data_IF_588178327372
#
_entry.id   IF_588178327372
#
_cell.length_a   1.000
_cell.length_b   1.000
_cell.length_c   1.000
_cell.angle_alpha   90.00
_cell.angle_beta   90.00
_cell.angle_gamma   90.00
#
_symmetry.space_group_name_H-M   'P 1'
#
loop_
_entity.id
_entity.type
_entity.pdbx_description
1 polymer ?
#
# COMPACT_ATOMS: atom_id res chain seq x y z
N UNK A 1 2.71 -4.50 22.78
CA UNK A 1 2.06 -5.93 22.02
C UNK A 1 3.38 -6.93 21.76
N UNK A 2 3.34 -8.09 21.15
CA UNK A 2 4.30 -8.73 20.53
C UNK A 2 5.29 -8.44 19.66
N UNK A 3 6.54 -7.71 19.64
CA UNK A 3 7.50 -7.13 18.85
C UNK A 3 7.36 -7.86 17.42
N UNK A 4 7.75 -9.05 17.52
CA UNK A 4 8.05 -9.72 16.64
C UNK A 4 6.56 -9.69 15.62
N UNK A 5 5.10 -10.25 16.15
CA UNK A 5 4.17 -9.91 15.34
C UNK A 5 3.89 -8.63 14.77
N UNK A 6 4.20 -7.59 15.42
CA UNK A 6 4.28 -6.34 15.09
C UNK A 6 4.94 -6.06 13.82
N UNK A 7 6.29 -6.80 13.90
CA UNK A 7 7.16 -6.76 13.02
C UNK A 7 7.18 -7.64 11.40
N UNK A 8 6.17 -8.90 12.01
CA UNK A 8 5.47 -9.46 10.39
C UNK A 8 4.52 -8.76 10.14
N UNK A 9 3.57 -8.03 10.72
CA UNK A 9 2.12 -7.06 10.38
C UNK A 9 3.12 -6.18 9.23
N UNK A 10 4.40 -5.29 10.00
CA UNK A 10 4.82 -4.27 9.08
C UNK A 10 5.30 -4.55 7.60
N UNK A 11 6.27 -6.24 7.63
CA UNK A 11 6.91 -6.73 6.46
C UNK A 11 5.33 -6.74 5.74
N UNK A 12 4.51 -7.68 5.78
CA UNK A 12 2.94 -8.33 5.06
C UNK A 12 2.63 -6.70 4.58
N UNK A 13 2.01 -5.73 5.05
CA UNK A 13 1.77 -4.45 5.09
C UNK A 13 2.73 -3.81 4.18
N UNK A 14 3.98 -3.43 4.26
CA UNK A 14 5.31 -3.31 3.40
C UNK A 14 5.30 -3.39 1.57
N UNK A 15 5.35 -5.14 1.70
CA UNK A 15 5.20 -5.76 1.00
C UNK A 15 4.71 -5.13 -0.59
N UNK A 16 2.95 -4.42 -0.37
CA UNK A 16 2.60 -3.99 -1.94
C UNK A 16 3.56 -2.58 -2.14
N UNK A 17 3.64 -1.68 -1.02
CA UNK A 17 4.06 -0.71 -1.83
C UNK A 17 5.31 -0.72 -1.88
N UNK A 18 6.29 -1.18 -1.58
CA UNK A 18 7.24 -2.20 -1.86
C UNK A 18 7.61 -2.37 -3.60
N UNK A 19 6.43 -3.25 -3.83
CA UNK A 19 6.25 -4.43 -4.56
C UNK A 19 5.92 -3.39 -6.19
N UNK A 20 5.02 -2.60 -5.62
CA UNK A 20 4.12 -1.67 -6.45
C UNK A 20 4.73 0.10 -7.19
N UNK A 21 6.34 -0.09 -6.79
CA UNK A 21 7.42 1.27 -6.92
C UNK A 21 7.49 0.77 -8.28
N UNK A 22 8.17 -0.14 -8.72
CA UNK A 22 8.39 -0.16 -10.47
C UNK A 22 7.03 0.21 -11.33
N UNK A 23 5.78 -0.28 -10.92
CA UNK A 23 4.65 -0.02 -11.64
C UNK A 23 4.00 1.32 -11.56
N UNK A 24 4.39 1.68 -10.41
CA UNK A 24 3.80 3.13 -10.26
C UNK A 24 5.18 3.80 -11.56
N UNK A 25 6.07 3.84 -11.15
CA UNK A 25 7.50 4.57 -12.09
C UNK A 25 7.24 4.38 -13.62
N UNK A 26 6.71 3.06 -13.87
CA UNK A 26 6.18 3.00 -15.18
C UNK A 26 4.83 3.63 -15.39
N UNK A 27 4.08 3.88 -14.59
CA UNK A 27 2.66 4.46 -14.78
C UNK A 27 3.32 6.20 -15.12
N UNK A 28 4.04 6.74 -14.02
CA UNK A 28 4.64 7.73 -14.81
C UNK A 28 4.90 8.18 -15.82
N UNK A 29 6.00 7.35 -16.62
CA UNK A 29 6.48 7.42 -17.59
C UNK A 29 5.95 7.09 -18.58
N UNK A 30 4.77 6.19 -19.20
CA UNK A 30 4.05 6.04 -20.03
C UNK A 30 2.41 6.67 -19.66
N UNK A 31 1.98 7.37 -18.34
CA UNK A 31 0.63 8.36 -18.37
C UNK A 31 1.41 9.61 -18.22
N UNK A 32 2.40 9.77 -17.61
CA UNK A 32 2.64 11.27 -16.88
C UNK A 32 2.11 11.46 -15.62
N UNK A 33 1.54 10.35 -14.84
CA UNK A 33 1.14 10.50 -13.34
C UNK A 33 1.09 9.10 -13.15
N UNK A 34 1.73 9.32 -11.50
CA UNK A 34 2.01 8.14 -10.84
C UNK A 34 0.97 7.31 -9.95
N UNK A 35 0.07 7.94 -10.11
CA UNK A 35 -1.75 7.39 -9.38
C UNK A 35 -2.68 7.50 -10.32
N UNK A 36 -2.78 6.82 -11.41
CA UNK A 36 -3.80 7.23 -12.49
C UNK A 36 -5.33 7.26 -12.20
N UNK A 37 -5.56 6.71 -10.60
CA UNK A 37 -6.70 6.80 -10.13
C UNK A 37 -7.13 7.60 -8.58
N UNK A 38 -7.10 8.07 -7.84
CA UNK A 38 -7.40 8.80 -6.73
C UNK A 38 -9.06 8.25 -5.82
N UNK A 39 -9.25 7.20 -7.02
CA UNK A 39 -10.76 7.13 -6.01
C UNK A 39 -10.24 5.36 -5.65
N UNK A 40 -11.10 5.57 -4.32
CA UNK A 40 -10.33 4.79 -3.23
C UNK A 40 -11.60 3.39 -3.19
N UNK A 41 -12.89 3.02 -3.74
CA UNK A 41 -13.87 2.83 -4.61
C UNK A 41 -14.19 2.59 -5.73
N UNK A 42 -13.97 1.50 -6.42
CA UNK A 42 -14.51 1.34 -8.16
C UNK A 42 -15.47 0.23 -7.63
N UNK A 43 -16.19 0.43 -8.82
CA UNK A 43 -17.42 -0.59 -9.22
C UNK A 43 -16.40 -1.64 -8.92
N UNK A 44 -17.55 -3.04 -8.65
CA UNK A 44 -16.68 -4.66 -8.68
C UNK A 44 -16.37 -4.66 -10.02
N UNK A 45 -17.51 -4.08 -11.06
CA UNK A 45 -17.34 -4.49 -12.71
C UNK A 45 -15.77 -4.31 -13.07
N UNK A 46 -15.03 -3.06 -12.67
CA UNK A 46 -13.72 -2.29 -13.10
C UNK A 46 -12.27 -2.84 -12.36
N UNK A 47 -12.78 -3.49 -11.07
CA UNK A 47 -12.23 -4.10 -10.21
C UNK A 47 -11.99 -5.80 -9.86
N UNK A 48 -12.53 -6.42 -10.92
CA UNK A 48 -12.67 -7.71 -10.75
C UNK A 48 -12.89 -8.35 -9.63
N UNK A 49 -14.23 -7.93 -9.15
CA UNK A 49 -14.45 -8.65 -7.41
C UNK A 49 -14.62 -8.09 -6.75
N UNK A 50 -13.20 -6.87 -6.60
CA UNK A 50 -12.68 -6.22 -5.42
C UNK A 50 -12.97 -4.61 -5.87
N UNK A 51 -14.01 -3.98 -4.81
CA UNK A 51 -14.80 -3.01 -4.45
C UNK A 51 -13.80 -1.64 -4.02
N UNK A 52 -12.19 -2.42 -3.78
CA UNK A 52 -11.30 -1.23 -3.46
C UNK A 52 -10.17 -0.92 -4.55
N UNK A 53 -10.54 0.10 -4.84
CA UNK A 53 -8.69 0.33 -5.79
C UNK A 53 -7.68 0.38 -4.90
N UNK A 54 -6.98 -1.14 -5.18
CA UNK A 54 -5.76 -1.20 -4.38
C UNK A 54 -4.65 -0.57 -5.37
N UNK A 55 -4.60 0.12 -6.08
CA UNK A 55 -3.51 0.76 -7.13
C UNK A 55 -4.21 2.18 -6.76
N UNK A 56 -4.75 2.77 -6.02
CA UNK A 56 -4.98 4.16 -5.87
C UNK A 56 -4.01 4.74 -4.79
N UNK A 57 -3.83 6.05 -4.93
CA UNK A 57 -2.41 6.82 -3.91
C UNK A 57 -2.75 6.71 -2.76
N UNK A 58 -4.09 6.46 -2.48
CA UNK A 58 -4.24 6.61 -0.67
C UNK A 58 -4.31 4.80 0.21
N UNK A 59 -4.78 4.32 -1.11
CA UNK A 59 -4.54 2.83 -0.85
C UNK A 59 -2.68 2.43 -0.55
N UNK A 60 -2.23 3.11 -1.27
CA UNK A 60 -0.68 3.21 -1.03
C UNK A 60 -0.23 3.83 -0.06
N UNK A 61 -0.34 4.97 0.23
CA UNK A 61 0.02 5.49 1.29
C UNK A 61 -0.60 5.04 2.87
N UNK A 62 -1.90 4.78 2.90
CA UNK A 62 -2.33 3.66 3.86
C UNK A 62 -1.67 2.49 4.35
N UNK A 63 -1.25 1.83 3.20
CA UNK A 63 -0.37 0.66 3.55
C UNK A 63 1.26 1.08 4.37
N UNK A 64 1.91 1.99 3.29
CA UNK A 64 3.01 2.83 3.90
C UNK A 64 2.86 3.31 5.24
N UNK A 65 2.15 3.83 5.61
CA UNK A 65 1.87 4.77 7.03
C UNK A 65 1.92 3.51 8.31
N UNK A 66 0.73 2.83 8.13
CA UNK A 66 0.12 1.67 9.10
C UNK A 66 1.67 0.77 9.01
N UNK A 67 2.23 0.43 7.38
CA UNK A 67 3.05 -0.52 7.55
C UNK A 67 4.91 0.13 8.67
N UNK A 68 4.66 0.68 8.04
CA UNK A 68 6.18 2.15 9.37
C UNK A 68 5.78 2.19 10.62
N UNK A 69 4.54 2.51 10.86
CA UNK A 69 3.78 2.60 12.35
C UNK A 69 4.31 1.15 12.69
N UNK A 70 3.59 -0.05 12.11
CA UNK A 70 4.03 -1.24 12.87
C UNK A 70 5.36 -1.74 12.90
N UNK A 71 6.01 -1.18 11.94
CA UNK A 71 7.84 -1.54 12.03
C UNK A 71 8.16 -0.66 13.35
N UNK A 72 7.59 0.45 13.44
CA UNK A 72 7.88 1.37 14.81
C UNK A 72 8.20 0.88 15.52
N UNK A 73 6.80 0.28 15.93
CA UNK A 73 6.22 -0.28 17.75
C UNK A 73 7.04 -1.71 17.62
N UNK A 74 6.94 -2.63 16.74
CA UNK A 74 8.43 -3.72 16.71
C UNK A 74 9.50 -3.25 17.25
N UNK A 75 9.95 -2.53 16.71
CA UNK A 75 11.48 -1.86 17.30
C UNK A 75 11.81 -1.12 18.34
N UNK A 76 10.48 -0.26 18.80
CA UNK A 76 10.94 0.69 20.23
C UNK A 76 10.53 -0.35 21.10
N UNK A 77 9.69 -1.15 21.10
CA UNK A 77 9.45 -1.84 21.91
C UNK A 77 8.18 -1.34 23.07
N UNK A 78 7.58 -0.42 22.58
CA UNK A 78 6.10 0.32 23.38
C UNK A 78 5.50 -0.97 23.33
#
# INVERSE_FOLDING_TARGET
MDPLLNSLIAVILLAYPILSIPSIVKSKRDKGKFFSDSRFFIPKRVGYGIGINMHNIYGFFTLLFIGVLFLALGWFRI
#
